data_IF_014158724473
#
_entry.id   IF_014158724473
#
_cell.length_a   1.000
_cell.length_b   1.000
_cell.length_c   1.000
_cell.angle_alpha   90.00
_cell.angle_beta   90.00
_cell.angle_gamma   90.00
#
_symmetry.space_group_name_H-M   'P 1'
#
loop_
_entity.id
_entity.type
_entity.pdbx_description
1 polymer ?
#
# COMPACT_ATOMS: atom_id res chain seq x y z
N UNK A 1 -36.31 -31.93 -23.97
CA UNK A 1 -35.63 -30.64 -24.75
C UNK A 1 -35.90 -29.63 -24.08
N UNK A 2 -35.10 -29.60 -22.93
CA UNK A 2 -33.88 -29.04 -22.61
C UNK A 2 -33.85 -27.36 -23.00
N UNK A 3 -33.55 -27.13 -22.22
CA UNK A 3 -33.73 -25.28 -21.72
C UNK A 3 -33.39 -24.90 -20.56
N UNK A 4 -32.28 -25.41 -20.09
CA UNK A 4 -31.32 -24.69 -18.74
C UNK A 4 -31.26 -23.29 -19.09
N UNK A 5 -31.78 -22.00 -18.97
CA UNK A 5 -31.53 -21.00 -18.70
C UNK A 5 -30.76 -20.53 -17.50
N UNK A 6 -29.12 -20.65 -17.70
CA UNK A 6 -28.54 -20.89 -17.02
C UNK A 6 -28.27 -19.33 -15.77
N UNK A 7 -27.70 -20.28 -14.45
CA UNK A 7 -27.30 -19.00 -13.73
C UNK A 7 -26.54 -18.52 -13.83
N UNK A 8 -27.36 -16.95 -14.02
CA UNK A 8 -26.32 -15.57 -13.80
C UNK A 8 -25.84 -15.60 -12.36
N UNK A 9 -24.75 -16.15 -12.30
CA UNK A 9 -24.05 -15.78 -10.96
C UNK A 9 -23.48 -14.33 -11.33
N UNK A 10 -24.59 -13.82 -10.30
CA UNK A 10 -24.00 -12.53 -9.99
C UNK A 10 -22.79 -12.46 -8.93
N UNK A 11 -21.77 -12.76 -9.68
CA UNK A 11 -20.37 -12.44 -9.23
C UNK A 11 -20.56 -10.95 -8.52
N UNK A 12 -20.67 -10.88 -6.95
CA UNK A 12 -20.19 -9.56 -6.56
C UNK A 12 -18.47 -9.32 -7.41
N UNK A 13 -18.72 -8.29 -8.03
CA UNK A 13 -17.12 -7.36 -7.91
C UNK A 13 -16.61 -7.15 -7.02
N UNK A 14 -16.02 -7.82 -5.98
CA UNK A 14 -15.36 -7.55 -4.68
C UNK A 14 -14.26 -6.38 -5.24
N UNK A 15 -14.10 -5.20 -4.94
CA UNK A 15 -13.48 -4.55 -5.56
C UNK A 15 -12.00 -4.65 -5.06
N UNK A 16 -10.98 -4.49 -6.08
CA UNK A 16 -10.25 -4.71 -6.05
C UNK A 16 -9.03 -3.36 -5.09
N UNK A 17 -8.36 -4.57 -3.62
CA UNK A 17 -8.40 -3.65 -2.53
C UNK A 17 -7.16 -2.49 -2.73
N UNK A 18 -7.03 -1.45 -2.11
CA UNK A 18 -6.78 -0.11 -2.83
C UNK A 18 -5.19 -0.19 -1.77
N UNK A 19 -3.77 0.21 -2.38
CA UNK A 19 -2.85 0.44 -1.61
C UNK A 19 -2.67 1.75 -2.18
N UNK A 20 -2.26 2.73 -0.85
CA UNK A 20 -1.79 3.95 -0.93
C UNK A 20 -0.49 4.10 -1.38
N UNK A 21 0.46 4.24 -2.31
CA UNK A 21 1.78 4.40 -2.45
C UNK A 21 2.27 5.91 -2.36
N UNK A 22 3.43 5.89 -1.38
CA UNK A 22 3.87 7.39 -1.34
C UNK A 22 5.46 7.45 -1.76
N UNK A 23 5.89 7.54 -2.58
CA UNK A 23 7.30 7.61 -2.96
C UNK A 23 7.42 9.05 -3.86
N UNK A 24 8.34 9.86 -4.04
CA UNK A 24 8.85 10.83 -4.81
C UNK A 24 9.44 10.80 -6.01
N UNK A 25 10.33 9.80 -6.06
CA UNK A 25 10.70 8.82 -7.20
C UNK A 25 9.67 8.81 -8.12
N UNK A 26 9.24 9.54 -9.03
CA UNK A 26 8.46 8.96 -10.06
C UNK A 26 8.44 7.60 -11.02
N UNK A 27 9.86 7.44 -11.08
CA UNK A 27 9.92 5.82 -11.77
C UNK A 27 9.78 4.73 -10.88
N UNK A 28 10.11 4.65 -9.53
CA UNK A 28 10.08 4.15 -8.39
C UNK A 28 8.67 4.00 -8.05
N UNK A 29 7.77 4.83 -7.72
CA UNK A 29 6.42 4.80 -7.85
C UNK A 29 5.32 4.48 -8.76
N UNK A 30 5.75 4.57 -10.06
CA UNK A 30 5.45 3.94 -10.81
C UNK A 30 5.11 2.48 -11.42
N UNK A 31 6.72 1.60 -10.98
CA UNK A 31 6.72 1.09 -10.95
C UNK A 31 6.50 0.25 -9.64
N UNK A 32 6.35 0.28 -8.71
CA UNK A 32 5.74 0.21 -7.68
C UNK A 32 4.14 0.33 -7.39
N UNK A 33 3.81 0.85 -8.42
CA UNK A 33 2.02 0.98 -8.39
C UNK A 33 1.92 -0.67 -9.47
N UNK A 34 2.60 -0.24 -10.62
CA UNK A 34 2.19 -1.19 -11.89
C UNK A 34 2.65 -2.95 -11.03
N UNK A 35 3.17 -3.22 -10.19
CA UNK A 35 3.24 -4.48 -9.59
C UNK A 35 2.42 -4.85 -8.61
N UNK A 36 1.71 -3.52 -8.16
CA UNK A 36 0.75 -4.02 -7.15
C UNK A 36 -0.88 -4.39 -8.02
N UNK A 37 -1.12 -3.33 -9.32
CA UNK A 37 -2.04 -3.95 -10.31
C UNK A 37 -1.65 -4.87 -10.87
N UNK A 38 -0.67 -5.78 -11.50
CA UNK A 38 -0.59 -6.72 -11.89
C UNK A 38 -0.87 -8.11 -10.88
N UNK A 39 -0.53 -7.61 -9.39
CA UNK A 39 -0.85 -8.47 -8.45
C UNK A 39 -2.77 -8.64 -8.24
N UNK A 40 -3.23 -7.40 -8.96
CA UNK A 40 -5.14 -7.67 -8.80
C UNK A 40 -5.27 -6.41 -7.49
N UNK A 41 -4.74 -6.20 -7.30
CA UNK A 41 -4.54 -4.45 -6.36
C UNK A 41 -5.16 -3.50 -7.26
N UNK A 42 -5.45 -2.51 -6.45
CA UNK A 42 -5.73 -0.79 -7.19
C UNK A 42 -4.67 -0.36 -6.33
N UNK A 43 -3.97 0.74 -7.30
CA UNK A 43 -2.83 1.79 -6.18
C UNK A 43 -3.18 2.80 -6.46
N UNK A 44 -3.17 3.38 -5.71
CA UNK A 44 -3.06 5.06 -5.35
C UNK A 44 -1.63 5.63 -5.44
N UNK A 45 -1.18 6.83 -6.01
CA UNK A 45 -0.45 7.43 -5.95
C UNK A 45 -0.21 8.99 -5.41
N UNK A 46 1.09 8.64 -4.57
CA UNK A 46 0.99 10.28 -3.84
C UNK A 46 2.57 10.50 -4.03
N UNK A 47 3.13 11.93 -4.13
CA UNK A 47 4.38 12.39 -4.78
C UNK A 47 5.28 12.66 -3.02
N UNK A 48 4.26 12.51 -1.81
CA UNK A 48 4.48 12.96 -0.67
C UNK A 48 3.48 12.63 0.62
N UNK A 49 4.34 13.02 1.56
CA UNK A 49 3.23 12.78 2.88
C UNK A 49 2.35 14.04 2.57
N UNK A 50 2.07 14.61 2.62
CA UNK A 50 1.00 15.62 2.62
C UNK A 50 -0.29 15.58 1.66
N UNK A 51 0.45 14.99 0.40
CA UNK A 51 -0.95 14.21 -0.53
C UNK A 51 -1.19 13.06 0.37
N UNK A 52 -0.62 12.49 0.25
CA UNK A 52 -0.53 10.98 1.15
C UNK A 52 -1.73 11.20 2.03
N UNK A 53 -1.82 12.03 3.02
CA UNK A 53 -2.67 11.75 4.06
C UNK A 53 -4.09 13.22 3.65
N UNK A 54 -3.76 13.77 2.78
CA UNK A 54 -5.36 14.20 1.73
C UNK A 54 -5.98 12.80 1.23
N UNK A 55 -5.28 12.35 0.43
CA UNK A 55 -5.93 10.90 -0.01
C UNK A 55 -6.75 9.89 0.96
N UNK A 56 -5.80 9.74 2.09
CA UNK A 56 -6.06 8.64 3.17
C UNK A 56 -7.48 9.52 3.79
N UNK A 57 -7.19 10.82 4.07
CA UNK A 57 -8.91 11.51 3.99
C UNK A 57 -10.33 11.22 3.20
N UNK A 58 -9.50 11.26 1.76
CA UNK A 58 -10.47 11.68 0.79
C UNK A 58 -10.89 9.88 0.78
N UNK A 59 -10.49 8.67 0.65
CA UNK A 59 -10.15 7.48 0.37
C UNK A 59 -10.30 6.60 1.69
N UNK A 60 -11.29 6.17 2.23
CA UNK A 60 -11.32 5.33 3.49
C UNK A 60 -11.60 4.11 3.01
N UNK A 61 -11.19 3.60 1.86
CA UNK A 61 -11.55 2.31 0.81
C UNK A 61 -9.72 1.96 1.17
N UNK A 62 -8.67 2.62 1.16
CA UNK A 62 -7.55 2.29 1.51
C UNK A 62 -7.60 1.29 2.50
N UNK A 63 -6.99 0.40 1.88
CA UNK A 63 -6.69 -0.78 2.23
C UNK A 63 -5.08 -1.17 3.29
N UNK A 64 -4.35 -0.76 2.57
CA UNK A 64 -2.82 -0.57 2.85
C UNK A 64 -2.57 0.71 2.68
N UNK A 65 -1.45 1.58 3.70
CA UNK A 65 -0.34 2.56 3.20
C UNK A 65 0.98 1.95 2.94
N UNK A 66 2.04 2.06 1.59
CA UNK A 66 3.19 1.67 0.97
C UNK A 66 3.90 2.87 0.74
N UNK A 67 5.25 3.26 1.90
CA UNK A 67 5.47 5.02 1.97
C UNK A 67 6.89 4.34 1.86
N UNK A 68 7.71 5.12 1.19
CA UNK A 68 9.15 5.39 1.17
C UNK A 68 9.76 6.14 2.06
N UNK A 69 10.62 5.95 2.68
CA UNK A 69 10.92 6.62 4.23
C UNK A 69 12.34 7.68 3.80
N UNK A 70 12.96 7.43 2.59
CA UNK A 70 14.10 8.65 2.04
C UNK A 70 13.08 9.82 1.12
N UNK A 71 11.93 10.20 1.73
CA UNK A 71 10.80 11.08 0.96
C UNK A 71 11.98 12.09 1.72
N UNK A 72 12.28 13.33 0.77
CA UNK A 72 12.42 15.07 1.22
C UNK A 72 10.68 15.74 1.38
N UNK A 73 11.30 16.21 2.64
CA UNK A 73 10.32 17.28 3.07
C UNK A 73 10.18 17.35 4.33
N UNK A 74 9.19 17.96 5.50
CA UNK A 74 8.83 17.89 6.79
C UNK A 74 8.68 17.05 7.50
N UNK A 75 7.79 16.17 6.62
CA UNK A 75 7.48 14.65 6.98
C UNK A 75 8.03 13.57 6.26
N UNK A 76 8.88 13.21 6.80
CA UNK A 76 9.59 11.70 5.98
C UNK A 76 8.69 10.18 6.04
N UNK A 77 8.79 9.06 5.09
CA UNK A 77 8.04 8.20 5.15
C UNK A 77 7.65 7.40 6.86
N UNK A 78 8.34 7.87 7.58
CA UNK A 78 8.79 7.15 8.82
C UNK A 78 7.77 8.05 9.85
N UNK A 79 7.73 9.46 9.56
CA UNK A 79 6.93 10.41 10.23
C UNK A 79 5.34 10.66 9.62
N UNK A 80 5.04 9.85 8.48
CA UNK A 80 3.88 9.75 7.93
C UNK A 80 3.37 8.26 8.21
N UNK A 81 4.30 7.28 8.61
CA UNK A 81 3.68 5.53 9.04
C UNK A 81 3.69 5.86 10.72
N UNK A 82 4.36 7.16 11.34
CA UNK A 82 4.04 7.27 12.78
C UNK A 82 2.25 8.02 13.29
N UNK A 83 2.63 9.20 12.17
CA UNK A 83 0.98 9.89 12.07
C UNK A 83 -0.27 9.15 11.44
N UNK A 84 -0.12 8.14 10.53
CA UNK A 84 -1.25 7.15 10.34
C UNK A 84 -1.63 6.05 11.31
N UNK A 85 -0.48 5.46 11.86
CA UNK A 85 -0.61 4.48 12.78
C UNK A 85 -1.61 4.83 14.08
N UNK A 86 -1.59 6.20 14.26
CA UNK A 86 -2.23 7.26 15.43
C UNK A 86 -3.52 7.59 15.17
N UNK A 87 -3.84 7.95 13.28
CA UNK A 87 -5.22 8.09 13.21
C UNK A 87 -5.95 7.37 12.73
N UNK A 88 -5.26 6.09 12.21
CA UNK A 88 -6.59 5.02 11.52
C UNK A 88 -5.04 3.87 12.15
N UNK A 89 -5.20 3.23 12.78
CA UNK A 89 -4.65 2.29 14.27
C UNK A 89 -4.87 0.75 13.40
N UNK A 90 -5.99 0.59 12.06
CA UNK A 90 -6.17 -0.64 12.07
C UNK A 90 -5.67 -0.48 9.85
N UNK A 91 -4.94 0.57 9.94
CA UNK A 91 -4.88 0.52 8.54
C UNK A 91 -3.07 -0.17 8.61
N UNK A 92 -2.74 -1.17 8.06
CA UNK A 92 -1.16 -1.69 7.65
C UNK A 92 -0.74 -1.01 7.21
N UNK A 93 0.71 -0.74 7.87
CA UNK A 93 1.38 -0.01 6.81
C UNK A 93 2.78 -0.52 6.57
N UNK A 94 3.39 -0.23 5.36
CA UNK A 94 4.86 -0.79 4.94
C UNK A 94 5.30 0.30 4.49
N UNK A 95 6.79 0.36 4.85
CA UNK A 95 7.63 1.44 5.40
C UNK A 95 8.70 0.45 4.25
N UNK A 96 8.96 1.62 3.32
CA UNK A 96 10.51 0.90 2.25
C UNK A 96 11.67 2.05 2.21
N UNK A 97 12.81 1.64 2.43
CA UNK A 97 14.35 2.30 2.24
C UNK A 97 15.14 1.85 1.62
N UNK A 98 16.06 2.97 0.81
CA UNK A 98 17.37 2.67 -0.12
C UNK A 98 18.37 2.41 0.96
N UNK A 99 18.20 3.61 2.41
CA UNK A 99 19.42 3.51 3.14
C UNK A 99 19.41 1.43 3.62
N UNK A 100 20.37 1.35 4.20
CA UNK A 100 20.42 0.24 4.84
C UNK A 100 20.03 0.19 6.13
N UNK A 101 19.25 -0.17 6.55
CA UNK A 101 18.10 -0.26 7.94
C UNK A 101 17.17 0.97 8.41
N UNK A 102 16.12 0.86 9.04
CA UNK A 102 15.11 1.54 9.38
C UNK A 102 15.20 0.58 10.59
N UNK A 103 15.48 0.84 12.04
CA UNK A 103 15.17 0.61 13.45
C UNK A 103 13.54 -0.21 13.45
N UNK A 104 13.75 -1.07 14.28
CA UNK A 104 12.31 -1.77 14.17
C UNK A 104 11.60 -0.83 15.18
N UNK A 105 12.01 -0.09 16.40
CA UNK A 105 11.52 0.58 17.38
C UNK A 105 11.18 2.02 16.15
N UNK A 106 11.05 2.37 15.46
CA UNK A 106 10.83 3.71 14.80
C UNK A 106 9.74 3.48 13.74
N UNK A 107 8.95 1.34 13.70
CA UNK A 107 7.67 1.36 12.94
C UNK A 107 6.88 1.71 14.09
N UNK A 108 5.90 1.66 13.48
CA UNK A 108 4.54 1.42 14.81
C UNK A 108 4.04 0.23 14.30
N UNK A 109 3.14 -0.48 15.29
CA UNK A 109 2.64 -1.80 15.79
C UNK A 109 2.12 -2.06 14.57
N UNK A 110 1.34 -1.45 13.41
CA UNK A 110 1.22 -1.71 12.63
C UNK A 110 1.90 -1.58 11.12
N UNK A 111 3.17 -1.41 11.50
CA UNK A 111 4.30 -0.91 10.35
C UNK A 111 5.12 -2.17 10.25
N UNK A 112 5.29 -2.35 8.82
CA UNK A 112 6.03 -3.12 8.07
C UNK A 112 7.58 -2.62 7.21
N UNK A 113 8.71 -3.70 7.55
CA UNK A 113 9.71 -2.86 6.89
C UNK A 113 10.21 -3.42 5.33
N UNK A 114 10.14 -2.95 4.21
CA UNK A 114 11.07 -3.30 2.93
C UNK A 114 11.62 -2.93 2.47
N UNK A 115 13.29 -3.73 2.82
CA UNK A 115 14.41 -2.75 2.24
C UNK A 115 14.19 -3.03 0.57
N UNK A 116 14.44 -1.64 0.01
CA UNK A 116 15.18 -1.82 -1.02
C UNK A 116 16.71 -1.87 -1.71
N UNK A 117 16.68 -2.98 -2.54
CA UNK A 117 16.08 -2.68 -3.57
C UNK A 117 15.18 -4.09 -3.52
N UNK A 118 14.26 -4.35 -4.04
CA UNK A 118 12.96 -5.34 -3.32
C UNK A 118 12.49 -5.49 -4.96
N UNK A 119 12.25 -7.46 -5.09
CA UNK A 119 11.58 -7.51 -5.88
C UNK A 119 10.43 -7.55 -6.03
N UNK A 120 9.54 -8.03 -7.07
CA UNK A 120 8.38 -7.46 -7.44
C UNK A 120 7.35 -8.97 -6.35
N UNK A 121 7.93 -10.16 -6.29
CA UNK A 121 7.28 -10.99 -5.54
C UNK A 121 7.97 -10.60 -3.99
N UNK A 122 8.71 -10.05 -3.57
CA UNK A 122 8.72 -9.76 -2.14
C UNK A 122 7.67 -8.64 -1.77
N UNK A 123 7.40 -7.42 -3.13
CA UNK A 123 6.49 -6.54 -2.40
C UNK A 123 5.45 -7.19 -1.69
N UNK A 124 4.58 -7.75 -3.08
CA UNK A 124 3.19 -8.88 -2.91
C UNK A 124 3.12 -9.15 -2.03
N UNK A 125 4.42 -10.37 -1.08
CA UNK A 125 4.68 -11.31 -0.08
C UNK A 125 4.15 -10.25 0.91
N UNK A 126 5.00 -9.15 1.07
CA UNK A 126 5.16 -8.39 2.03
C UNK A 126 3.78 -7.42 2.32
N UNK A 127 2.81 -7.36 1.38
CA UNK A 127 1.27 -6.87 1.19
C UNK A 127 0.62 -7.62 1.50
N UNK A 128 0.25 -9.52 1.08
CA UNK A 128 -0.47 -10.08 1.50
C UNK A 128 -0.06 -10.01 3.27
N UNK A 129 0.98 -10.32 3.59
CA UNK A 129 1.59 -10.50 4.81
C UNK A 129 0.89 -9.95 5.65
N UNK A 130 0.88 -8.29 5.24
CA UNK A 130 0.60 -6.66 6.28
C UNK A 130 -0.80 -6.75 6.09
N UNK A 131 -1.61 -7.00 5.02
CA UNK A 131 -3.00 -6.62 4.62
C UNK A 131 -4.02 -7.56 5.26
N UNK A 132 -3.65 -9.05 5.15
CA UNK A 132 -4.04 -10.17 5.17
C UNK A 132 -5.33 -10.09 4.40
N UNK A 133 -5.39 -9.62 3.52
CA UNK A 133 -6.72 -9.17 2.41
C UNK A 133 -5.95 -9.56 0.85
N UNK A 134 -6.84 -10.62 0.42
CA UNK A 134 -6.45 -11.28 -0.76
C UNK A 134 -7.18 -10.91 -1.89
N UNK A 135 -6.80 -10.05 -3.25
CA UNK A 135 -7.83 -9.84 -4.01
C UNK A 135 -8.17 -11.56 -4.78
#
# INVERSE_FOLDING_TARGET
MSSEIGEAAEGAVTAAPVVLVVEDEVLVRMLACDILRDAGYDALEAVDAQEALVLLDARPDVALLFTDVDMPGEINGLGLARLVSLRWPNLPIIATSGAATVDPVDLPPNGRFLQKPYRPSTLIECVEAAAVIKP
#
